data_IF_331063514090
#
_entry.id   IF_331063514090
#
_cell.length_a   1.000
_cell.length_b   1.000
_cell.length_c   1.000
_cell.angle_alpha   90.00
_cell.angle_beta   90.00
_cell.angle_gamma   90.00
#
_symmetry.space_group_name_H-M   'P 1'
#
loop_
_entity.id
_entity.type
_entity.pdbx_description
1 polymer ?
#
# COMPACT_ATOMS: atom_id res chain seq x y z
N UNK A 1 26.02 -9.50 -27.59
CA UNK A 1 25.42 -9.11 -26.40
C UNK A 1 26.25 -7.54 -25.77
N UNK A 2 25.90 -6.63 -25.47
CA UNK A 2 27.03 -5.61 -26.02
C UNK A 2 27.03 -5.63 -24.12
N UNK A 3 27.80 -5.84 -23.86
CA UNK A 3 28.71 -5.68 -22.07
C UNK A 3 28.41 -4.88 -21.68
N UNK A 4 28.35 -3.43 -21.70
CA UNK A 4 28.48 -2.01 -21.60
C UNK A 4 27.26 -1.74 -20.93
N UNK A 5 26.09 -2.20 -21.29
CA UNK A 5 24.55 -1.67 -20.61
C UNK A 5 24.27 -1.98 -19.63
N UNK A 6 24.81 -3.18 -19.16
CA UNK A 6 23.99 -4.29 -17.64
C UNK A 6 24.78 -3.14 -16.61
N UNK A 7 26.17 -2.78 -16.35
CA UNK A 7 25.78 -2.14 -15.49
C UNK A 7 25.05 -0.48 -15.09
N UNK A 8 24.57 -0.12 -16.28
CA UNK A 8 24.03 0.48 -16.47
C UNK A 8 22.34 0.40 -15.84
N UNK A 9 21.75 -0.79 -16.36
CA UNK A 9 20.40 -1.24 -16.19
C UNK A 9 20.52 -1.55 -14.54
N UNK A 10 21.35 -2.44 -14.44
CA UNK A 10 21.83 -2.50 -12.33
C UNK A 10 21.31 -1.35 -11.57
N UNK A 11 21.97 -0.42 -12.05
CA UNK A 11 22.08 1.45 -11.63
C UNK A 11 20.67 1.65 -11.34
N UNK A 12 19.98 1.92 -12.67
CA UNK A 12 18.73 2.37 -13.13
C UNK A 12 17.78 1.57 -11.94
N UNK A 13 17.82 0.31 -12.66
CA UNK A 13 16.82 -0.67 -11.56
C UNK A 13 16.76 -0.62 -10.35
N UNK A 14 18.17 -0.33 -9.24
CA UNK A 14 18.62 -0.05 -8.06
C UNK A 14 18.06 1.24 -7.54
N UNK A 15 18.11 2.34 -8.13
CA UNK A 15 18.00 3.58 -7.87
C UNK A 15 15.95 3.40 -8.03
N UNK A 16 15.32 2.60 -8.84
CA UNK A 16 14.16 2.58 -9.15
C UNK A 16 13.49 2.03 -7.84
N UNK A 17 14.13 0.86 -7.20
CA UNK A 17 13.67 0.15 -6.13
C UNK A 17 13.90 1.17 -4.61
N UNK A 18 14.97 1.23 -4.87
CA UNK A 18 14.97 2.52 -3.82
C UNK A 18 13.80 3.45 -3.87
N UNK A 19 13.80 4.63 -4.73
CA UNK A 19 12.62 5.49 -5.07
C UNK A 19 11.10 5.13 -4.52
N UNK A 20 11.22 3.50 -5.14
CA UNK A 20 9.92 3.16 -4.79
C UNK A 20 9.45 2.82 -3.29
N UNK A 21 10.47 2.60 -2.92
CA UNK A 21 10.35 1.82 -1.50
C UNK A 21 10.44 3.28 0.01
N UNK A 22 11.55 4.38 -0.69
CA UNK A 22 11.46 5.37 -0.12
C UNK A 22 9.74 6.26 -0.25
N UNK A 23 9.28 6.15 -1.24
CA UNK A 23 7.57 6.08 -1.31
C UNK A 23 6.24 5.68 -0.68
N UNK A 24 7.10 4.53 -0.58
CA UNK A 24 5.72 3.27 0.68
C UNK A 24 6.45 4.38 2.36
N UNK A 25 7.71 4.58 2.41
CA UNK A 25 8.02 5.32 3.58
C UNK A 25 7.03 6.60 4.05
N UNK A 26 6.86 6.88 3.10
CA UNK A 26 6.31 8.45 3.08
C UNK A 26 4.53 8.30 3.59
N UNK A 27 3.95 7.49 2.36
CA UNK A 27 2.98 6.90 2.51
C UNK A 27 2.35 6.21 3.72
N UNK A 28 2.87 5.42 4.75
CA UNK A 28 2.98 4.63 5.92
C UNK A 28 3.23 5.72 6.61
N UNK A 29 4.11 6.24 7.17
CA UNK A 29 4.16 7.63 7.98
C UNK A 29 3.15 8.63 7.99
N UNK A 30 2.60 8.96 6.98
CA UNK A 30 1.22 10.06 6.52
C UNK A 30 0.35 9.21 7.08
N UNK A 31 0.23 7.55 6.71
CA UNK A 31 -1.21 7.38 7.29
C UNK A 31 -1.18 6.98 8.78
N UNK A 32 -0.48 6.71 9.42
CA UNK A 32 -0.15 6.25 10.38
C UNK A 32 -0.44 7.57 11.48
N UNK A 33 0.48 8.89 11.36
CA UNK A 33 -0.08 10.23 11.44
C UNK A 33 -1.61 10.26 11.30
N UNK A 34 -2.02 10.41 10.44
CA UNK A 34 -3.65 10.84 10.05
C UNK A 34 -4.29 9.86 11.31
N UNK A 35 -3.89 8.61 11.27
CA UNK A 35 -4.85 7.52 12.07
C UNK A 35 -4.50 7.59 13.86
N UNK A 36 -2.96 8.26 14.05
CA UNK A 36 -3.06 8.27 15.40
C UNK A 36 -3.76 9.86 15.83
N UNK A 37 -4.25 10.79 14.98
CA UNK A 37 -5.00 11.61 15.58
C UNK A 37 -6.23 11.53 15.38
N UNK A 38 -7.07 10.30 14.58
CA UNK A 38 -7.94 10.13 15.01
C UNK A 38 -8.24 8.68 16.01
N UNK A 39 -7.14 8.60 16.97
CA UNK A 39 -7.29 7.61 17.89
C UNK A 39 -7.48 6.18 17.91
N UNK A 40 -7.03 5.82 16.63
CA UNK A 40 -7.10 4.81 16.41
C UNK A 40 -5.96 3.99 16.60
N UNK A 41 -5.56 2.32 16.18
CA UNK A 41 -4.56 1.91 16.54
C UNK A 41 -4.45 0.89 15.45
N UNK A 42 -2.98 1.76 14.50
CA UNK A 42 -2.92 0.61 13.22
C UNK A 42 -3.05 -0.57 13.57
N UNK A 43 -3.22 -1.92 12.59
CA UNK A 43 -2.88 -2.97 12.70
C UNK A 43 -2.20 -3.36 11.75
N UNK A 44 -2.47 -3.06 10.49
CA UNK A 44 -1.96 -3.62 9.36
C UNK A 44 -1.98 -2.10 8.15
N UNK A 45 -0.37 -2.22 7.41
CA UNK A 45 -0.58 -1.31 6.00
C UNK A 45 -0.51 -2.59 4.91
N UNK A 46 -1.33 -2.12 4.17
CA UNK A 46 -0.89 -2.94 2.78
C UNK A 46 -0.83 -2.00 1.86
N UNK A 47 -0.03 -2.72 0.78
CA UNK A 47 -0.78 -2.33 -0.49
C UNK A 47 -1.43 -3.12 -1.06
N UNK A 48 -2.96 -2.15 -1.06
CA UNK A 48 -3.87 -2.59 -2.41
C UNK A 48 -2.85 -2.63 -3.61
N UNK A 49 -3.81 -3.76 -4.39
CA UNK A 49 -2.86 -4.41 -5.82
C UNK A 49 -2.86 -3.16 -6.68
N UNK A 50 -1.58 -2.95 -7.25
CA UNK A 50 -1.22 -2.03 -8.33
C UNK A 50 -2.19 -2.68 -9.17
N UNK A 51 -3.41 -3.27 -9.43
CA UNK A 51 -3.84 -3.82 -10.02
C UNK A 51 -5.37 -3.49 -10.16
N UNK A 52 -5.91 -2.60 -9.20
CA UNK A 52 -7.93 -2.06 -9.65
C UNK A 52 -7.87 -2.22 -11.37
N UNK A 53 -7.66 -3.29 -12.28
CA UNK A 53 -8.59 -3.03 -13.39
C UNK A 53 -9.95 -3.14 -13.64
N UNK A 54 -10.07 -2.41 -12.47
CA UNK A 54 -11.96 -1.58 -12.63
C UNK A 54 -11.80 -0.25 -13.09
N UNK A 55 -12.14 -0.20 -14.61
CA UNK A 55 -12.81 1.10 -15.17
C UNK A 55 -12.76 2.12 -14.87
N UNK A 56 -11.58 2.99 -14.98
CA UNK A 56 -11.04 4.28 -14.66
C UNK A 56 -9.51 4.38 -16.02
N UNK A 57 -10.14 5.04 -17.30
CA UNK A 57 -9.00 5.17 -18.09
C UNK A 57 -7.90 6.34 -17.27
N UNK A 58 -6.81 5.57 -16.46
CA UNK A 58 -6.07 6.60 -15.66
C UNK A 58 -5.03 5.98 -16.89
N UNK A 59 -4.12 6.79 -17.12
CA UNK A 59 -3.51 7.46 -18.57
C UNK A 59 -2.16 7.05 -17.42
N UNK A 60 -1.24 5.91 -17.92
CA UNK A 60 -0.48 5.24 -17.28
C UNK A 60 1.01 6.29 -16.51
N UNK A 61 0.95 7.40 -16.67
CA UNK A 61 0.77 8.69 -15.75
C UNK A 61 0.72 8.78 -14.16
N UNK A 62 -0.62 7.93 -14.35
CA UNK A 62 -1.00 8.12 -12.97
C UNK A 62 -0.57 6.74 -12.30
N UNK A 63 -0.74 5.60 -12.47
CA UNK A 63 -0.12 4.68 -12.00
C UNK A 63 1.11 4.83 -11.12
N UNK A 64 1.60 5.61 -11.52
CA UNK A 64 2.92 6.19 -11.56
C UNK A 64 2.98 7.15 -10.48
N UNK A 65 2.10 8.30 -10.10
CA UNK A 65 1.94 8.96 -9.17
C UNK A 65 0.77 8.91 -8.47
N UNK A 66 0.01 7.44 -8.40
CA UNK A 66 -0.87 7.32 -7.20
C UNK A 66 -0.48 6.03 -7.00
N UNK A 67 -0.77 5.89 -5.34
CA UNK A 67 -0.59 4.41 -4.75
C UNK A 67 -1.79 4.09 -3.96
N UNK A 68 -2.30 3.08 -3.60
CA UNK A 68 -3.37 2.30 -3.21
C UNK A 68 -2.93 1.62 -1.78
N UNK A 69 -3.44 1.68 -0.36
CA UNK A 69 -2.94 1.23 0.46
C UNK A 69 -4.01 0.80 1.23
N UNK A 70 -4.33 -0.58 1.49
CA UNK A 70 -5.31 -1.39 2.43
C UNK A 70 -4.50 -0.91 3.33
N UNK A 71 -5.67 0.15 4.94
CA UNK A 71 -5.40 0.05 5.91
C UNK A 71 -6.04 -0.54 6.69
N UNK A 72 -6.00 -1.56 7.83
CA UNK A 72 -6.66 -1.77 8.95
C UNK A 72 -6.27 -1.30 10.23
N UNK A 73 -7.03 -0.85 11.06
CA UNK A 73 -7.22 -0.29 12.09
C UNK A 73 -8.20 -1.19 13.22
N UNK A 74 -7.65 -0.59 14.37
CA UNK A 74 -8.63 -0.78 15.40
C UNK A 74 -8.75 0.57 16.14
N UNK A 75 -10.62 0.79 16.31
CA UNK A 75 -10.94 1.75 17.11
C UNK A 75 -11.47 1.99 17.79
N UNK A 76 -11.58 2.61 19.08
CA UNK A 76 -11.42 2.53 20.70
C UNK A 76 -12.09 1.91 20.96
N UNK A 77 -13.50 1.57 20.47
CA UNK A 77 -14.71 0.39 20.50
C UNK A 77 -14.19 -0.75 20.58
N UNK A 78 -13.18 -1.35 19.94
CA UNK A 78 -12.24 -2.23 19.59
C UNK A 78 -13.17 -3.52 18.32
N UNK A 79 -13.50 -2.63 17.83
CA UNK A 79 -13.89 -2.73 16.25
C UNK A 79 -12.73 -2.66 15.44
N UNK A 80 -12.34 -3.54 14.36
CA UNK A 80 -11.64 -3.56 13.44
C UNK A 80 -12.05 -3.24 11.99
N UNK A 81 -11.53 -2.22 11.17
CA UNK A 81 -12.29 -1.78 9.98
C UNK A 81 -10.94 -1.29 9.56
N UNK A 82 -11.46 -1.70 7.85
CA UNK A 82 -10.50 -1.24 7.15
C UNK A 82 -10.92 -0.41 5.93
N UNK A 83 -10.23 0.48 5.55
CA UNK A 83 -10.29 1.76 4.95
C UNK A 83 -9.12 1.59 3.58
N UNK A 84 -9.24 1.76 2.31
CA UNK A 84 -8.56 2.68 1.35
C UNK A 84 -8.05 3.55 1.12
N UNK A 85 -6.56 3.97 1.09
CA UNK A 85 -5.69 5.21 1.34
C UNK A 85 -5.26 5.10 0.28
N UNK A 86 -5.67 6.75 -0.74
CA UNK A 86 -4.79 6.74 -2.20
C UNK A 86 -3.88 7.64 -1.46
N UNK A 87 -2.51 7.74 -1.99
CA UNK A 87 -1.32 8.68 -1.51
C UNK A 87 -1.12 8.73 -3.03
N UNK A 88 -1.03 10.28 -3.29
CA UNK A 88 -0.76 10.94 -4.56
C UNK A 88 1.05 11.41 -4.11
N UNK A 89 1.40 11.20 -5.09
CA UNK A 89 3.18 11.52 -5.19
C UNK A 89 3.65 12.49 -6.59
N UNK A 90 4.20 13.17 -6.17
CA UNK A 90 4.63 14.11 -7.61
C UNK A 90 5.22 13.10 -8.43
N UNK A 91 5.57 13.27 -9.96
CA UNK A 91 6.04 12.44 -11.10
C UNK A 91 7.47 12.46 -11.34
N UNK A 92 7.92 13.36 -11.11
CA UNK A 92 9.55 13.86 -11.29
C UNK A 92 10.43 13.36 -9.67
N UNK A 93 9.76 14.42 -8.37
CA UNK A 93 10.70 13.86 -6.97
C UNK A 93 9.83 13.00 -6.53
N UNK A 94 9.06 12.27 -6.62
CA UNK A 94 8.39 10.93 -6.09
C UNK A 94 8.20 11.01 -4.24
N UNK A 95 8.09 12.36 -4.52
CA UNK A 95 7.28 13.26 -2.67
C UNK A 95 5.85 13.12 -3.02
N UNK A 96 5.52 12.86 -1.57
CA UNK A 96 3.95 12.43 -1.06
C UNK A 96 3.15 13.83 -1.39
N UNK A 97 2.44 14.21 -2.37
CA UNK A 97 1.96 15.86 -2.23
C UNK A 97 0.38 15.73 -1.58
N UNK A 98 -0.14 14.54 -1.02
CA UNK A 98 -1.49 14.54 -0.82
C UNK A 98 -1.76 12.96 -0.47
N UNK A 99 -2.68 12.90 0.14
CA UNK A 99 -3.55 11.34 0.55
C UNK A 99 -5.27 11.89 0.99
N UNK A 100 -5.47 10.45 0.18
CA UNK A 100 -7.40 10.90 0.41
C UNK A 100 -7.72 9.85 0.70
N UNK A 101 -8.74 9.36 0.92
CA UNK A 101 -9.40 7.95 1.76
C UNK A 101 -10.57 7.63 0.20
N UNK A 102 -10.41 6.40 0.01
CA UNK A 102 -11.76 6.20 -1.54
C UNK A 102 -12.99 5.74 -0.99
N UNK A 103 -12.65 5.39 0.58
CA UNK A 103 -13.75 4.72 1.03
C UNK A 103 -13.34 4.14 2.54
N UNK A 104 -14.47 3.57 3.05
CA UNK A 104 -14.67 2.64 4.34
C UNK A 104 -15.22 1.60 3.54
N UNK A 105 -14.02 0.62 3.50
CA UNK A 105 -15.16 -0.89 3.36
C UNK A 105 -16.20 -1.44 4.52
N UNK A 106 -16.86 -1.62 5.18
CA UNK A 106 -17.85 -1.86 6.02
C UNK A 106 -18.06 -3.96 5.90
N UNK A 107 -16.71 -4.21 6.63
CA UNK A 107 -16.51 -5.84 6.37
C UNK A 107 -15.63 -6.44 5.29
N UNK A 108 -14.48 -6.49 5.57
CA UNK A 108 -13.76 -7.92 5.38
C UNK A 108 -13.57 -8.28 6.38
N UNK A 109 -14.55 -9.31 6.70
CA UNK A 109 -14.83 -10.29 7.53
C UNK A 109 -13.60 -11.66 6.96
N UNK A 110 -13.32 -11.96 7.92
CA UNK A 110 -12.76 -13.45 7.65
C UNK A 110 -11.52 -14.03 6.28
N UNK A 111 -10.71 -13.90 6.85
CA UNK A 111 -9.64 -14.37 6.34
C UNK A 111 -8.48 -15.49 7.59
N UNK A 112 -9.39 -16.16 7.61
CA UNK A 112 -9.28 -17.30 8.77
C UNK A 112 -7.72 -18.27 7.25
N UNK A 113 -6.92 -17.61 7.29
CA UNK A 113 -5.74 -18.42 6.58
C UNK A 113 -4.72 -19.07 7.87
N UNK A 114 -4.99 -20.65 8.17
CA UNK A 114 -3.77 -21.21 8.54
C UNK A 114 -3.87 -22.07 9.84
N UNK A 115 -4.91 -22.64 10.54
CA UNK A 115 -4.94 -23.45 11.50
C UNK A 115 -5.17 -24.70 10.90
N UNK A 116 -5.05 -25.72 10.03
CA UNK A 116 -4.54 -27.65 9.74
C UNK A 116 -5.36 -28.01 10.80
N UNK A 117 -6.74 -28.74 10.89
CA UNK A 117 -6.80 -29.47 11.47
C UNK A 117 -5.85 -30.91 11.94
N UNK A 118 -5.37 -30.91 12.87
CA UNK A 118 -4.73 -32.04 12.88
C UNK A 118 -6.19 -33.43 13.46
N UNK A 119 -5.64 -34.29 12.20
CA UNK A 119 -6.58 -35.54 12.69
C UNK A 119 -5.89 -35.98 13.79
N UNK A 120 -6.77 -36.44 14.54
CA UNK A 120 -6.47 -38.08 15.59
C UNK A 120 -6.32 -39.26 14.65
N UNK A 121 -4.97 -39.62 15.24
CA UNK A 121 -4.39 -40.95 14.97
C UNK A 121 -5.31 -41.63 15.89
N UNK A 122 -6.14 -42.40 15.58
CA UNK A 122 -7.00 -43.98 16.30
C UNK A 122 -5.40 -44.92 15.92
#
# INVERSE_FOLDING_TARGET
MNPSLTPFLLLITALLVIRHGWRDLQADRAIRRKLEQEGVTVVRIGRARLLNESGAHTTMGSMLCTREYEVRYRRPDGREQASVHVADFHPVTSALRGMHVLGEHPGSGGSDRGTAPLAPVR
#
